data_IF_446570343390
#
_entry.id   IF_446570343390
#
_cell.length_a   1.000
_cell.length_b   1.000
_cell.length_c   1.000
_cell.angle_alpha   90.00
_cell.angle_beta   90.00
_cell.angle_gamma   90.00
#
_symmetry.space_group_name_H-M   'P 1'
#
loop_
_entity.id
_entity.type
_entity.pdbx_description
1 polymer ?
#
# COMPACT_ATOMS: atom_id res chain seq x y z
N UNK A 1 44.36 -6.24 -12.05
CA UNK A 1 43.13 -7.28 -11.60
C UNK A 1 41.78 -6.30 -10.67
N UNK A 2 40.77 -6.13 -11.41
CA UNK A 2 39.46 -5.92 -10.44
C UNK A 2 38.11 -6.05 -11.68
N UNK A 3 37.94 -6.97 -11.03
CA UNK A 3 36.64 -7.89 -11.84
C UNK A 3 35.69 -7.13 -10.93
N UNK A 4 34.70 -6.16 -11.55
CA UNK A 4 33.30 -5.44 -10.97
C UNK A 4 32.04 -6.86 -11.39
N UNK A 5 31.32 -5.96 -10.85
CA UNK A 5 30.46 -6.99 -10.29
C UNK A 5 28.73 -7.14 -11.43
N UNK A 6 29.31 -7.42 -12.52
CA UNK A 6 28.77 -7.94 -14.15
C UNK A 6 27.43 -8.72 -13.56
N UNK A 7 27.17 -10.42 -12.90
CA UNK A 7 26.77 -11.26 -12.95
C UNK A 7 25.42 -10.92 -11.91
N UNK A 8 25.74 -9.96 -10.56
CA UNK A 8 24.21 -9.80 -9.51
C UNK A 8 23.49 -8.50 -9.97
N UNK A 9 23.75 -7.12 -10.92
CA UNK A 9 23.11 -6.20 -11.63
C UNK A 9 22.18 -7.25 -12.93
N UNK A 10 22.73 -7.53 -13.72
CA UNK A 10 21.88 -8.13 -14.74
C UNK A 10 20.78 -9.02 -13.57
N UNK A 11 21.01 -10.13 -12.81
CA UNK A 11 19.39 -10.55 -11.89
C UNK A 11 19.04 -9.43 -11.34
N UNK A 12 19.25 -8.48 -10.48
CA UNK A 12 18.16 -7.31 -10.03
C UNK A 12 17.28 -7.21 -11.13
N UNK A 13 18.16 -6.41 -12.43
CA UNK A 13 17.84 -5.71 -13.09
C UNK A 13 16.28 -6.63 -13.95
N UNK A 14 16.80 -7.51 -14.43
CA UNK A 14 15.48 -8.64 -14.73
C UNK A 14 14.79 -8.98 -13.24
N UNK A 15 14.93 -9.00 -12.66
CA UNK A 15 13.68 -9.51 -11.68
C UNK A 15 13.01 -8.40 -11.13
N UNK A 16 13.65 -6.67 -11.47
CA UNK A 16 12.44 -5.66 -11.19
C UNK A 16 11.98 -5.44 -12.28
N UNK A 17 12.75 -5.85 -13.95
CA UNK A 17 11.62 -6.01 -14.71
C UNK A 17 9.87 -6.98 -14.40
N UNK A 18 10.30 -7.92 -14.20
CA UNK A 18 9.68 -8.80 -13.93
C UNK A 18 8.46 -8.58 -12.75
N UNK A 19 9.36 -7.89 -11.16
CA UNK A 19 8.18 -7.27 -10.84
C UNK A 19 7.32 -6.32 -11.07
N UNK A 20 7.63 -5.61 -12.18
CA UNK A 20 7.18 -4.62 -12.52
C UNK A 20 5.67 -4.95 -13.92
N UNK A 21 6.30 -6.39 -14.21
CA UNK A 21 5.04 -6.66 -15.25
C UNK A 21 3.89 -6.97 -14.50
N UNK A 22 4.64 -7.81 -13.46
CA UNK A 22 3.17 -8.73 -12.78
C UNK A 22 2.40 -7.70 -11.93
N UNK A 23 2.65 -6.57 -11.41
CA UNK A 23 2.42 -5.29 -10.58
C UNK A 23 1.26 -5.22 -11.34
N UNK A 24 1.54 -4.44 -12.76
CA UNK A 24 1.05 -3.34 -13.93
C UNK A 24 -0.63 -4.81 -14.19
N UNK A 25 0.09 -6.12 -14.31
CA UNK A 25 -0.81 -6.96 -14.72
C UNK A 25 -2.05 -7.31 -13.38
N UNK A 26 -1.75 -7.46 -12.37
CA UNK A 26 -2.51 -7.54 -11.12
C UNK A 26 -3.32 -5.95 -11.22
N UNK A 27 -3.09 -4.96 -11.69
CA UNK A 27 -3.62 -3.64 -11.46
C UNK A 27 -4.63 -3.94 -12.38
N UNK A 28 -4.60 -4.04 -13.69
CA UNK A 28 -5.08 -4.11 -14.82
C UNK A 28 -6.24 -5.33 -14.32
N UNK A 29 -6.05 -6.03 -13.89
CA UNK A 29 -7.06 -7.18 -13.44
C UNK A 29 -7.89 -6.88 -12.52
N UNK A 30 -7.27 -6.21 -11.37
CA UNK A 30 -8.10 -5.69 -10.73
C UNK A 30 -8.84 -3.98 -10.70
N UNK A 31 -8.93 -3.62 -11.70
CA UNK A 31 -9.50 -2.66 -12.33
C UNK A 31 -10.90 -3.40 -13.46
N UNK A 32 -10.36 -3.96 -14.21
CA UNK A 32 -11.07 -4.90 -15.17
C UNK A 32 -12.38 -6.39 -14.30
N UNK A 33 -11.85 -6.52 -13.03
CA UNK A 33 -12.86 -7.31 -12.14
C UNK A 33 -13.91 -6.42 -11.94
N UNK A 34 -13.32 -5.28 -10.94
CA UNK A 34 -14.11 -4.00 -10.50
C UNK A 34 -15.21 -3.13 -11.78
N UNK A 35 -14.75 -3.06 -12.20
CA UNK A 35 -15.83 -2.30 -13.69
C UNK A 35 -16.74 -4.04 -14.12
N UNK A 36 -15.94 -5.13 -14.93
CA UNK A 36 -17.27 -5.99 -15.39
C UNK A 36 -18.13 -6.15 -14.38
N UNK A 37 -18.08 -6.60 -12.84
CA UNK A 37 -18.32 -6.99 -11.22
C UNK A 37 -19.90 -5.81 -11.30
N UNK A 38 -19.36 -4.51 -11.01
CA UNK A 38 -20.33 -3.17 -11.41
C UNK A 38 -21.44 -3.43 -12.37
N UNK A 39 -20.88 -3.87 -13.67
CA UNK A 39 -21.50 -3.62 -14.72
C UNK A 39 -22.56 -4.94 -14.78
N UNK A 40 -22.06 -5.89 -14.40
CA UNK A 40 -22.82 -7.49 -14.37
C UNK A 40 -23.75 -7.37 -13.34
N UNK A 41 -23.53 -6.72 -12.29
CA UNK A 41 -24.68 -7.03 -11.08
C UNK A 41 -24.97 -6.23 -11.42
N UNK A 42 -25.77 -5.25 -12.28
CA UNK A 42 -26.86 -4.69 -12.50
C UNK A 42 -27.81 -5.63 -13.61
N UNK A 43 -27.20 -6.59 -13.95
CA UNK A 43 -27.89 -7.40 -14.85
C UNK A 43 -28.26 -8.56 -14.06
N UNK A 44 -27.76 -9.53 -12.78
CA UNK A 44 -28.19 -10.43 -12.38
C UNK A 44 -28.45 -10.14 -11.11
N UNK A 45 -28.99 -9.63 -10.51
CA UNK A 45 -30.18 -9.91 -9.39
C UNK A 45 -30.50 -11.81 -9.63
N UNK A 46 -29.50 -12.51 -9.76
CA UNK A 46 -29.89 -13.73 -9.16
C UNK A 46 -28.96 -14.26 -7.53
N UNK A 47 -29.96 -14.64 -6.47
CA UNK A 47 -29.58 -14.36 -5.13
C UNK A 47 -28.59 -16.15 -5.05
N UNK A 48 -27.50 -16.10 -5.44
CA UNK A 48 -26.42 -17.33 -4.90
C UNK A 48 -25.62 -16.56 -3.94
N UNK A 49 -25.63 -17.30 -2.85
CA UNK A 49 -25.21 -16.93 -1.61
C UNK A 49 -23.52 -16.73 -1.93
N UNK A 50 -22.77 -15.92 -2.05
CA UNK A 50 -21.38 -15.58 -1.68
C UNK A 50 -21.46 -15.41 -0.39
N UNK A 51 -20.67 -16.51 0.42
CA UNK A 51 -20.58 -16.56 1.69
C UNK A 51 -20.04 -15.27 2.43
N UNK A 52 -21.09 -14.63 3.05
CA UNK A 52 -20.72 -13.18 3.46
C UNK A 52 -19.21 -13.23 4.70
N UNK A 53 -18.31 -12.94 3.56
CA UNK A 53 -17.24 -12.10 4.35
C UNK A 53 -17.19 -10.52 4.24
N UNK A 54 -18.35 -10.36 5.15
CA UNK A 54 -18.49 -9.68 5.59
C UNK A 54 -17.30 -8.33 6.44
N UNK A 55 -16.76 -8.37 5.35
CA UNK A 55 -15.71 -7.36 5.98
C UNK A 55 -16.95 -6.31 7.02
N UNK A 56 -17.29 -6.70 7.97
CA UNK A 56 -17.49 -4.91 8.47
C UNK A 56 -16.30 -3.80 8.34
N UNK A 57 -16.40 -3.07 7.14
CA UNK A 57 -15.36 -2.03 7.15
C UNK A 57 -16.33 -0.85 8.04
N UNK A 58 -15.86 -1.42 9.66
CA UNK A 58 -15.95 0.11 10.16
C UNK A 58 -15.15 0.69 10.31
N UNK A 59 -14.07 0.77 9.04
CA UNK A 59 -12.96 1.31 8.95
C UNK A 59 -13.12 2.52 8.28
N UNK A 60 -13.61 4.21 8.87
CA UNK A 60 -13.39 5.70 7.57
C UNK A 60 -11.89 5.48 6.92
N UNK A 61 -11.17 5.02 7.40
CA UNK A 61 -9.76 5.88 6.24
C UNK A 61 -9.95 4.62 4.88
N UNK A 62 -10.47 3.47 5.13
CA UNK A 62 -11.01 2.30 4.15
C UNK A 62 -11.94 2.96 3.25
N UNK A 63 -12.97 3.05 3.64
CA UNK A 63 -14.28 3.56 3.28
C UNK A 63 -14.10 4.78 2.20
N UNK A 64 -13.24 5.84 2.71
CA UNK A 64 -12.69 7.28 2.04
C UNK A 64 -11.56 6.65 0.92
N UNK A 65 -10.73 5.70 1.29
CA UNK A 65 -9.83 5.28 0.12
C UNK A 65 -10.85 4.53 -0.99
N UNK A 66 -11.72 3.71 -0.97
CA UNK A 66 -12.41 3.02 -1.49
C UNK A 66 -13.61 4.15 -2.76
N UNK A 67 -14.61 5.32 -1.95
CA UNK A 67 -14.99 6.19 -2.65
C UNK A 67 -13.93 6.90 -3.22
N UNK A 68 -12.79 6.91 -2.70
CA UNK A 68 -11.61 8.06 -3.78
C UNK A 68 -10.91 7.42 -5.26
N UNK A 69 -11.17 5.84 -4.94
CA UNK A 69 -10.84 4.90 -6.22
C UNK A 69 -12.04 4.82 -6.89
N UNK A 70 -13.40 5.77 -6.59
CA UNK A 70 -14.56 5.40 -6.85
C UNK A 70 -15.26 4.00 -6.58
N UNK A 71 -14.51 3.14 -6.45
CA UNK A 71 -15.04 1.57 -5.93
C UNK A 71 -16.20 1.24 -4.49
N UNK A 72 -17.09 1.13 -5.45
CA UNK A 72 -18.54 0.38 -4.28
C UNK A 72 -18.26 -0.90 -3.61
N UNK A 73 -18.61 -0.75 -1.93
CA UNK A 73 -18.57 -1.65 -1.42
C UNK A 73 -18.46 -3.08 -2.07
N UNK A 74 -19.32 -3.79 -2.68
CA UNK A 74 -19.55 -5.06 -2.71
C UNK A 74 -18.86 -5.63 -4.31
N UNK A 75 -18.59 -5.13 -4.88
CA UNK A 75 -17.40 -4.95 -6.44
C UNK A 75 -15.87 -5.27 -5.29
N UNK A 76 -15.88 -4.09 -4.21
CA UNK A 76 -14.39 -4.54 -3.71
C UNK A 76 -14.39 -5.98 -2.92
N UNK A 77 -15.99 -5.92 -2.43
CA UNK A 77 -15.71 -7.17 -1.15
C UNK A 77 -15.77 -8.91 -2.44
N UNK A 78 -16.04 -8.51 -3.50
CA UNK A 78 -16.03 -9.44 -4.38
C UNK A 78 -14.74 -9.71 -5.12
N UNK A 79 -14.02 -8.63 -5.50
CA UNK A 79 -12.28 -8.91 -5.70
C UNK A 79 -11.74 -9.57 -4.90
N UNK A 80 -11.44 -9.00 -3.29
CA UNK A 80 -11.48 -8.87 -2.03
C UNK A 80 -11.04 -11.00 -2.11
N UNK A 81 -12.60 -11.43 -2.26
CA UNK A 81 -12.57 -13.05 -2.26
C UNK A 81 -11.79 -13.62 -3.11
N UNK A 82 -11.51 -12.86 -4.51
CA UNK A 82 -11.06 -13.59 -5.47
C UNK A 82 -9.61 -13.57 -5.63
N UNK A 83 -9.24 -12.48 -4.67
CA UNK A 83 -7.51 -12.36 -4.64
C UNK A 83 -6.87 -13.42 -3.41
N UNK A 84 -7.73 -13.99 -3.08
CA UNK A 84 -7.19 -15.19 -1.60
C UNK A 84 -6.61 -16.30 -2.35
N UNK A 85 -5.61 -16.51 -1.84
CA UNK A 85 -5.00 -18.01 -2.48
C UNK A 85 -5.65 -19.02 -1.37
N UNK A 86 -5.59 -19.97 -2.29
CA UNK A 86 -6.35 -21.70 -1.85
C UNK A 86 -5.32 -21.87 -0.20
N UNK A 87 -4.21 -21.23 -0.51
CA UNK A 87 -4.31 -21.65 1.61
C UNK A 87 -4.81 -20.29 2.15
N UNK A 88 -4.48 -19.14 1.70
CA UNK A 88 -5.81 -17.75 2.37
C UNK A 88 -7.37 -18.29 2.72
N UNK A 89 -7.71 -19.07 1.79
CA UNK A 89 -9.17 -19.37 1.66
C UNK A 89 -9.29 -20.37 2.65
N UNK A 90 -8.65 -21.87 2.46
CA UNK A 90 -8.51 -22.30 3.53
C UNK A 90 -8.46 -21.91 5.02
N UNK A 91 -7.63 -20.93 5.39
CA UNK A 91 -7.20 -20.18 6.49
C UNK A 91 -8.48 -19.06 7.05
N UNK A 92 -8.83 -18.88 5.96
CA UNK A 92 -10.67 -18.24 6.20
C UNK A 92 -11.45 -19.13 6.18
N UNK A 93 -11.77 -20.01 5.37
CA UNK A 93 -12.80 -21.23 5.57
C UNK A 93 -13.16 -21.69 7.42
N UNK A 94 -11.75 -22.29 7.63
CA UNK A 94 -11.38 -22.94 8.59
C UNK A 94 -11.99 -21.87 9.98
N UNK A 95 -12.95 -21.70 9.83
CA UNK A 95 -13.38 -20.57 11.20
C UNK A 95 -13.29 -20.92 12.74
N UNK A 96 -12.76 -21.99 13.22
CA UNK A 96 -12.46 -22.91 14.37
C UNK A 96 -11.20 -22.77 14.51
N UNK A 97 -11.21 -22.21 16.07
CA UNK A 97 -10.53 -22.54 17.20
C UNK A 97 -9.82 -24.00 16.95
N UNK A 98 -8.63 -23.61 17.06
CA UNK A 98 -8.00 -25.34 18.12
C UNK A 98 -7.90 -24.43 19.32
N UNK A 99 -9.27 -25.02 19.87
CA UNK A 99 -9.48 -24.83 21.36
C UNK A 99 -8.71 -26.44 21.44
N UNK A 100 -7.33 -25.95 21.60
CA UNK A 100 -6.18 -27.12 22.87
C UNK A 100 -5.92 -25.95 23.94
N UNK A 101 -7.39 -25.99 24.48
CA UNK A 101 -6.78 -26.01 26.30
C UNK A 101 -5.46 -26.55 26.58
N UNK A 102 -4.64 -26.26 26.02
CA UNK A 102 -2.84 -26.75 26.97
C UNK A 102 -3.09 -25.44 27.86
N UNK A 103 -3.39 -25.40 29.38
CA UNK A 103 -2.57 -25.38 30.08
C UNK A 103 -0.63 -25.83 29.94
N UNK A 104 -0.30 -24.73 30.06
CA UNK A 104 1.49 -24.96 29.98
C UNK A 104 2.17 -23.67 29.56
N UNK A 105 3.01 -23.46 30.97
CA UNK A 105 3.17 -22.07 31.27
C UNK A 105 4.95 -22.25 30.45
N UNK A 106 4.69 -22.31 29.35
CA UNK A 106 5.90 -22.32 28.14
C UNK A 106 6.25 -21.15 27.08
N UNK A 107 5.67 -20.44 27.44
CA UNK A 107 6.39 -19.09 26.45
C UNK A 107 6.97 -17.79 27.62
N UNK A 108 8.10 -18.19 27.98
CA UNK A 108 8.84 -17.01 29.24
C UNK A 108 10.48 -17.61 28.52
N UNK A 109 10.29 -17.68 27.13
CA UNK A 109 11.61 -18.02 26.57
C UNK A 109 11.65 -16.65 25.59
N UNK A 110 13.08 -16.42 24.78
CA UNK A 110 13.92 -15.56 23.71
C UNK A 110 13.97 -16.96 22.53
N UNK A 111 13.37 -16.60 21.66
CA UNK A 111 14.14 -17.34 20.48
C UNK A 111 15.69 -17.84 20.20
N UNK A 112 15.69 -19.27 20.16
CA UNK A 112 16.95 -19.54 19.46
C UNK A 112 17.70 -18.66 18.22
N UNK A 113 18.77 -18.38 18.50
CA UNK A 113 19.65 -16.90 17.09
C UNK A 113 19.21 -18.06 15.64
N UNK A 114 19.28 -19.07 16.20
CA UNK A 114 18.91 -19.75 14.39
C UNK A 114 17.39 -19.95 14.22
N UNK A 115 16.17 -19.80 15.17
CA UNK A 115 15.21 -19.59 15.05
C UNK A 115 14.75 -18.35 14.43
N UNK A 116 15.56 -17.23 15.09
CA UNK A 116 15.61 -15.57 14.87
C UNK A 116 15.70 -15.40 13.41
N UNK A 117 17.10 -15.98 13.29
CA UNK A 117 17.54 -16.13 11.96
C UNK A 117 16.40 -16.75 10.75
N UNK A 118 16.27 -17.53 10.88
CA UNK A 118 15.18 -18.29 10.00
C UNK A 118 13.90 -17.25 9.56
N UNK A 119 13.35 -16.94 10.90
CA UNK A 119 12.05 -15.50 10.59
C UNK A 119 12.81 -14.43 9.97
N UNK A 120 13.82 -14.02 10.02
CA UNK A 120 14.65 -13.22 9.48
C UNK A 120 14.54 -12.93 8.13
N UNK A 121 15.26 -14.14 7.41
CA UNK A 121 15.51 -14.65 6.24
C UNK A 121 13.96 -14.95 5.24
N UNK A 122 12.79 -15.41 6.07
CA UNK A 122 11.60 -15.20 5.40
C UNK A 122 11.06 -13.62 4.87
N UNK A 123 11.01 -12.91 6.45
CA UNK A 123 10.72 -11.50 7.00
C UNK A 123 11.58 -11.04 5.67
N UNK A 124 12.79 -10.96 5.11
CA UNK A 124 13.29 -10.15 4.08
C UNK A 124 13.32 -10.68 2.41
N UNK A 125 12.54 -11.71 2.54
CA UNK A 125 12.43 -12.54 0.95
C UNK A 125 10.60 -11.95 0.84
N UNK A 126 10.34 -12.22 2.21
CA UNK A 126 8.30 -12.36 1.71
C UNK A 126 7.55 -11.10 1.05
N UNK A 127 8.75 -10.24 2.80
CA UNK A 127 7.84 -8.98 2.45
C UNK A 127 8.02 -7.94 0.89
N UNK A 128 9.27 -8.04 0.66
CA UNK A 128 9.17 -7.12 -0.90
C UNK A 128 8.40 -7.48 -2.09
N UNK A 129 8.04 -8.89 -1.63
CA UNK A 129 7.08 -9.67 -2.28
C UNK A 129 5.20 -9.68 -2.30
N UNK A 130 5.45 -8.76 -0.81
CA UNK A 130 4.01 -8.79 -0.49
C UNK A 130 2.76 -8.64 -1.49
N UNK A 131 3.07 -7.42 -2.42
CA UNK A 131 1.76 -7.10 -3.70
C UNK A 131 1.80 -8.35 -4.43
N UNK A 132 2.73 -8.72 -4.88
CA UNK A 132 2.84 -9.49 -5.75
C UNK A 132 2.98 -11.41 -5.70
N UNK A 133 2.96 -11.59 -4.46
CA UNK A 133 2.62 -13.19 -4.16
C UNK A 133 2.46 -13.17 -2.29
N UNK A 134 1.28 -14.00 -2.64
CA UNK A 134 1.21 -14.62 -0.79
C UNK A 134 2.15 -14.60 -0.17
N UNK A 135 2.20 -14.17 1.28
CA UNK A 135 3.13 -14.24 2.04
C UNK A 135 3.00 -15.60 3.09
N UNK A 136 4.74 -16.05 3.03
CA UNK A 136 4.74 -17.42 4.48
C UNK A 136 3.83 -17.22 5.76
N UNK A 137 2.77 -17.31 6.05
CA UNK A 137 2.00 -17.64 7.09
C UNK A 137 2.70 -18.41 7.95
N UNK A 138 3.57 -19.80 7.74
CA UNK A 138 3.68 -20.52 8.61
C UNK A 138 5.07 -19.98 9.88
N UNK A 139 5.37 -19.24 9.78
CA UNK A 139 6.44 -17.88 10.55
C UNK A 139 5.23 -17.62 11.95
N UNK A 140 4.08 -17.68 11.46
CA UNK A 140 3.12 -16.77 12.64
C UNK A 140 2.57 -17.62 13.25
N UNK A 141 2.33 -17.32 14.41
CA UNK A 141 1.55 -18.21 15.83
C UNK A 141 0.16 -17.77 15.02
N UNK A 142 -0.80 -18.82 15.38
CA UNK A 142 -1.97 -18.83 15.76
C UNK A 142 -3.22 -17.60 16.14
N UNK A 143 -2.53 -17.45 17.21
CA UNK A 143 -2.70 -16.51 18.16
C UNK A 143 -2.10 -14.86 17.73
N UNK A 144 -1.70 -14.95 16.57
CA UNK A 144 -0.56 -13.92 16.52
C UNK A 144 -1.52 -12.45 16.58
N UNK A 145 -0.62 -11.53 17.70
CA UNK A 145 -1.48 -10.09 17.25
C UNK A 145 -0.98 -9.24 16.67
N UNK A 146 -2.12 -7.97 16.03
CA UNK A 146 -1.39 -7.03 15.13
C UNK A 146 -1.78 -5.43 15.83
N UNK A 147 -0.67 -4.75 16.02
CA UNK A 147 -0.71 -3.38 16.22
C UNK A 147 -0.70 -2.83 15.34
N UNK A 148 -1.54 -2.17 14.83
CA UNK A 148 -1.90 -1.19 13.46
C UNK A 148 -1.90 0.10 13.99
N UNK A 149 -0.93 0.52 14.31
CA UNK A 149 -0.46 1.74 15.27
C UNK A 149 -1.00 3.06 14.19
N UNK A 150 -0.47 2.45 12.62
CA UNK A 150 -0.94 3.83 11.27
C UNK A 150 -2.62 4.04 12.18
N UNK A 151 -3.17 2.67 11.94
CA UNK A 151 -4.53 2.93 11.71
C UNK A 151 -5.74 3.25 13.27
N UNK A 152 -4.55 2.93 14.51
CA UNK A 152 -5.43 2.58 15.28
C UNK A 152 -6.00 1.42 16.03
N UNK A 153 -5.80 0.13 15.10
CA UNK A 153 -6.62 -0.95 15.11
C UNK A 153 -5.50 -1.85 15.84
N UNK A 154 -6.35 -2.84 16.61
CA UNK A 154 -5.72 -3.85 16.96
C UNK A 154 -6.37 -4.86 16.79
N UNK A 155 -5.84 -6.17 16.55
CA UNK A 155 -6.45 -7.04 15.59
C UNK A 155 -5.67 -9.07 16.22
N UNK A 156 -6.16 -9.96 16.64
CA UNK A 156 -5.89 -11.01 17.54
C UNK A 156 -6.22 -12.06 16.24
N UNK A 157 -5.77 -12.60 16.34
CA UNK A 157 -5.58 -14.11 15.46
C UNK A 157 -4.81 -14.40 14.15
N UNK A 158 -4.73 -15.00 13.21
CA UNK A 158 -3.67 -16.00 12.45
C UNK A 158 -4.90 -15.06 10.93
N UNK A 159 -6.44 -16.20 11.34
CA UNK A 159 -7.26 -15.73 10.48
C UNK A 159 -7.12 -14.10 10.39
N UNK A 160 -7.36 -13.21 11.05
CA UNK A 160 -7.63 -11.46 10.70
C UNK A 160 -6.71 -11.26 10.59
N UNK A 161 -5.27 -11.23 11.13
CA UNK A 161 -3.90 -11.18 10.55
C UNK A 161 -3.99 -11.14 8.79
N UNK A 162 -3.99 -12.73 8.08
CA UNK A 162 -4.09 -12.69 6.84
C UNK A 162 -5.29 -12.06 6.41
N UNK A 163 -6.48 -11.60 6.59
CA UNK A 163 -7.48 -10.69 6.20
C UNK A 163 -6.46 -8.78 5.87
N UNK A 164 -5.93 -8.98 7.03
CA UNK A 164 -5.35 -7.45 7.05
C UNK A 164 -4.34 -7.28 6.11
N UNK A 165 -3.40 -8.28 5.72
CA UNK A 165 -2.44 -8.82 4.88
C UNK A 165 -2.94 -8.18 3.04
N UNK A 166 -3.73 -9.56 2.99
CA UNK A 166 -4.60 -9.34 1.86
C UNK A 166 -5.59 -8.28 1.64
N UNK A 167 -5.56 -7.56 2.58
CA UNK A 167 -6.71 -6.40 2.10
C UNK A 167 -5.62 -4.90 1.78
N UNK A 168 -4.51 -4.55 2.14
CA UNK A 168 -3.63 -4.15 1.80
C UNK A 168 -3.13 -4.39 0.19
N UNK A 169 -3.16 -5.58 0.12
CA UNK A 169 -2.61 -6.08 -1.32
C UNK A 169 -3.42 -5.59 -2.19
N UNK A 170 -4.72 -5.71 -1.82
CA UNK A 170 -6.26 -5.29 -2.81
C UNK A 170 -6.37 -4.01 -2.94
N UNK A 171 -6.14 -3.39 -1.86
CA UNK A 171 -6.25 -1.64 -1.87
C UNK A 171 -4.91 -1.51 -3.14
N UNK A 172 -3.93 -1.91 -2.84
CA UNK A 172 -2.38 -1.55 -3.28
C UNK A 172 -2.88 -1.71 -5.04
N UNK A 173 -3.32 -2.95 -4.94
CA UNK A 173 -3.46 -2.72 -6.64
C UNK A 173 -4.88 -2.24 -7.59
N UNK A 174 -5.84 -1.59 -6.39
CA UNK A 174 -6.47 -0.84 -7.35
C UNK A 174 -6.38 0.16 -7.21
N UNK A 175 -5.65 1.06 -5.69
CA UNK A 175 -5.23 2.38 -6.40
C UNK A 175 -3.59 2.89 -7.32
N UNK A 176 -3.05 1.91 -6.82
CA UNK A 176 -1.90 2.16 -7.77
C UNK A 176 -1.44 0.78 -8.87
N UNK A 177 -1.23 1.41 -10.21
CA UNK A 177 -0.41 0.62 -11.55
C UNK A 177 0.92 0.24 -11.06
N UNK A 178 1.09 0.68 -10.22
CA UNK A 178 3.00 -0.52 -9.50
C UNK A 178 2.40 -0.26 -8.15
N UNK A 179 2.89 -0.97 -7.56
CA UNK A 179 3.37 -1.53 -5.99
C UNK A 179 3.95 -2.38 -5.63
N UNK A 180 4.66 -1.68 -4.37
CA UNK A 180 6.13 -1.89 -4.28
C UNK A 180 6.27 -1.92 -3.27
N UNK A 181 6.57 -3.19 -2.00
CA UNK A 181 6.98 -2.92 -0.90
C UNK A 181 8.65 -3.05 -0.74
N UNK A 182 9.34 -2.02 -0.03
CA UNK A 182 10.63 -1.76 -0.14
C UNK A 182 10.91 -2.09 1.51
N UNK A 183 12.22 -2.59 1.49
CA UNK A 183 12.97 -2.87 3.05
C UNK A 183 14.21 -1.65 2.91
N UNK A 184 13.99 -0.58 3.73
CA UNK A 184 14.86 0.22 3.88
C UNK A 184 16.04 -0.09 4.71
N UNK A 185 15.64 -0.94 5.64
CA UNK A 185 16.55 -1.69 6.64
C UNK A 185 15.64 -2.67 7.53
N UNK A 186 16.49 -3.72 7.59
CA UNK A 186 15.95 -5.01 8.93
C UNK A 186 16.95 -5.10 9.77
N UNK A 187 16.83 -5.13 10.80
CA UNK A 187 17.53 -6.06 11.66
C UNK A 187 17.23 -7.16 12.78
N UNK A 188 18.04 -7.80 13.54
CA UNK A 188 18.13 -8.45 14.25
C UNK A 188 18.05 -8.23 16.23
N UNK A 189 17.27 -7.98 17.16
CA UNK A 189 17.49 -8.14 18.08
C UNK A 189 17.37 -9.49 19.19
N UNK A 190 17.95 -9.81 19.27
CA UNK A 190 18.76 -10.96 20.00
C UNK A 190 18.37 -11.35 21.44
N UNK A 191 18.53 -9.75 22.17
CA UNK A 191 18.33 -9.55 23.04
C UNK A 191 16.96 -9.24 24.21
N UNK A 192 15.61 -9.15 22.74
CA UNK A 192 14.54 -9.02 23.30
C UNK A 192 13.76 -9.92 21.96
N UNK A 193 14.12 -10.84 21.46
CA UNK A 193 13.98 -11.51 20.88
C UNK A 193 13.03 -10.79 19.43
N UNK A 194 13.50 -9.92 19.11
CA UNK A 194 12.84 -9.05 17.90
C UNK A 194 13.25 -9.25 16.40
N UNK A 195 12.46 -9.13 15.62
CA UNK A 195 13.41 -8.20 14.13
C UNK A 195 12.49 -6.99 14.08
N UNK A 196 12.71 -6.05 13.35
CA UNK A 196 12.44 -4.74 13.10
C UNK A 196 13.04 -4.33 11.43
N UNK A 197 11.48 -3.90 10.87
CA UNK A 197 11.98 -3.62 9.85
C UNK A 197 11.80 -1.77 9.57
N UNK A 198 12.49 -1.47 9.06
CA UNK A 198 12.42 0.22 8.00
C UNK A 198 12.03 -0.07 7.03
N UNK A 199 10.51 0.16 6.46
CA UNK A 199 9.67 0.29 5.63
C UNK A 199 9.62 1.09 4.57
N UNK A 200 9.13 0.89 3.20
CA UNK A 200 8.60 1.70 2.32
C UNK A 200 7.45 1.39 1.17
N UNK A 201 6.29 1.85 1.00
CA UNK A 201 5.60 1.39 0.32
C UNK A 201 5.39 2.53 -1.06
N UNK A 202 6.01 2.28 -2.19
CA UNK A 202 6.13 2.77 -3.24
C UNK A 202 5.10 2.65 -4.19
N UNK A 203 3.95 3.48 -4.73
CA UNK A 203 2.94 3.52 -5.20
C UNK A 203 3.15 4.43 -6.64
N UNK A 204 2.89 3.95 -7.82
CA UNK A 204 2.63 4.84 -8.79
C UNK A 204 1.05 4.51 -9.11
N UNK A 205 0.30 5.61 -9.38
CA UNK A 205 -1.14 6.11 -9.79
C UNK A 205 -1.57 5.36 -11.41
N UNK A 206 -2.42 4.98 -11.42
CA UNK A 206 -2.68 4.44 -12.89
C UNK A 206 -3.24 5.32 -14.05
N UNK A 207 -4.03 6.48 -12.64
CA UNK A 207 -4.39 7.87 -13.79
C UNK A 207 -3.35 8.47 -14.21
N UNK A 208 -2.05 8.67 -12.89
CA UNK A 208 -0.71 9.60 -13.85
C UNK A 208 -0.06 8.48 -14.91
N UNK A 209 0.03 7.58 -14.54
CA UNK A 209 0.43 6.53 -15.96
C UNK A 209 -0.53 6.80 -17.03
N UNK A 210 -1.58 6.98 -17.30
CA UNK A 210 -2.62 7.13 -18.05
C UNK A 210 -2.43 8.85 -18.85
N UNK A 211 -2.18 9.42 -17.87
CA UNK A 211 -2.14 11.27 -18.42
C UNK A 211 -0.94 11.16 -19.07
N UNK A 212 0.39 10.81 -18.38
CA UNK A 212 1.68 11.11 -18.74
C UNK A 212 1.79 9.85 -19.99
N UNK A 213 1.27 8.88 -20.66
CA UNK A 213 1.23 8.03 -21.92
C UNK A 213 0.65 8.80 -22.92
N UNK A 214 -0.35 9.56 -22.04
CA UNK A 214 -1.11 10.21 -23.24
C UNK A 214 -0.51 11.81 -23.93
N UNK A 215 0.21 11.97 -23.11
CA UNK A 215 1.51 13.19 -23.38
C UNK A 215 3.07 12.96 -23.53
N UNK A 216 3.39 12.21 -23.40
CA UNK A 216 5.02 11.84 -23.66
C UNK A 216 5.11 10.47 -24.22
N UNK A 217 5.69 10.23 -25.50
CA UNK A 217 5.28 9.11 -26.09
C UNK A 217 6.45 8.34 -25.59
N UNK A 218 6.04 7.70 -24.48
CA UNK A 218 7.00 5.91 -23.77
C UNK A 218 8.73 5.62 -24.00
N UNK A 219 9.51 6.98 -23.66
CA UNK A 219 11.05 6.86 -23.63
C UNK A 219 11.59 6.87 -22.10
N UNK A 220 10.54 7.89 -21.50
CA UNK A 220 10.71 7.99 -19.89
C UNK A 220 10.28 7.42 -18.82
N UNK A 221 9.76 6.22 -19.04
CA UNK A 221 9.65 5.35 -17.75
C UNK A 221 10.23 5.30 -16.57
N UNK A 222 11.88 5.38 -16.68
CA UNK A 222 12.89 5.12 -16.15
C UNK A 222 12.42 6.59 -14.74
N UNK A 223 12.59 7.70 -15.80
CA UNK A 223 12.26 8.91 -14.70
C UNK A 223 10.78 9.08 -14.22
N UNK A 224 9.62 8.39 -14.78
CA UNK A 224 8.82 8.36 -13.67
C UNK A 224 8.61 7.21 -12.85
N UNK A 225 9.46 6.31 -12.80
CA UNK A 225 9.97 5.04 -11.61
C UNK A 225 10.37 6.20 -10.79
N UNK A 226 11.66 7.37 -10.90
CA UNK A 226 12.24 8.35 -9.66
C UNK A 226 11.59 9.18 -9.00
N UNK A 227 10.51 9.48 -10.40
CA UNK A 227 9.51 10.96 -9.44
C UNK A 227 8.23 10.00 -9.06
N UNK A 228 8.24 9.07 -7.62
CA UNK A 228 7.80 8.29 -7.28
C UNK A 228 6.98 8.67 -5.93
N UNK A 229 5.89 10.31 -6.40
CA UNK A 229 4.90 10.84 -5.80
C UNK A 229 4.10 10.56 -4.36
N UNK A 230 4.00 8.87 -4.03
CA UNK A 230 3.50 8.99 -2.91
C UNK A 230 3.94 7.76 -2.29
N UNK A 231 5.07 8.20 -1.14
CA UNK A 231 5.64 6.85 -0.49
C UNK A 231 5.21 7.08 0.53
N UNK A 232 4.47 5.45 1.28
CA UNK A 232 4.12 5.67 2.91
C UNK A 232 5.59 4.70 3.94
N UNK A 233 5.96 5.66 4.47
CA UNK A 233 7.24 4.89 5.35
C UNK A 233 6.43 4.61 6.87
N UNK A 234 7.05 3.15 6.79
CA UNK A 234 6.87 3.05 8.01
C UNK A 234 7.83 2.03 8.74
N UNK A 235 7.37 1.63 10.13
CA UNK A 235 8.61 0.67 10.99
C UNK A 235 7.12 -0.70 11.54
N UNK A 236 7.94 -1.58 11.26
CA UNK A 236 7.46 -2.59 11.92
C UNK A 236 8.48 -3.45 12.65
N UNK A 237 7.82 -3.83 13.85
CA UNK A 237 8.02 -4.45 15.05
C UNK A 237 7.70 -6.42 15.15
N UNK A 238 8.49 -6.87 15.09
CA UNK A 238 8.14 -8.58 14.69
C UNK A 238 8.63 -9.04 16.09
N UNK A 239 8.01 -9.35 17.23
CA UNK A 239 8.04 -10.11 18.07
C UNK A 239 8.15 -11.62 17.82
N UNK A 240 9.11 -12.71 18.22
CA UNK A 240 9.56 -13.82 18.10
C UNK A 240 9.56 -14.90 19.41
N UNK A 241 8.72 -15.80 19.28
CA UNK A 241 8.81 -16.75 20.43
C UNK A 241 9.67 -17.23 20.69
N UNK A 242 9.43 -18.37 21.98
CA UNK A 242 11.12 -19.37 21.87
C UNK A 242 10.18 -20.71 21.00
N UNK A 243 9.58 -20.50 20.21
CA UNK A 243 8.54 -21.33 19.16
C UNK A 243 9.57 -21.24 17.68
N UNK A 244 10.40 -20.11 17.63
CA UNK A 244 10.19 -19.68 16.19
C UNK A 244 9.07 -18.93 15.70
N UNK A 245 8.17 -18.52 16.54
CA UNK A 245 6.97 -17.93 15.36
C UNK A 245 6.54 -16.84 16.34
N UNK A 246 6.34 -15.67 15.33
CA UNK A 246 5.95 -14.61 14.96
C UNK A 246 4.31 -14.26 16.02
N UNK A 247 4.38 -13.63 17.57
CA UNK A 247 2.99 -13.82 18.25
C UNK A 247 2.99 -12.24 18.23
N UNK A 248 3.60 -11.11 18.26
CA UNK A 248 3.14 -10.41 17.74
C UNK A 248 4.05 -9.43 16.50
N UNK A 249 2.98 -8.16 15.75
CA UNK A 249 3.48 -7.73 14.88
C UNK A 249 3.00 -6.38 14.91
N UNK A 250 3.84 -5.21 15.36
CA UNK A 250 3.61 -3.43 15.55
C UNK A 250 4.07 -2.95 14.03
N UNK A 251 3.16 -2.28 13.40
CA UNK A 251 3.21 -1.14 12.50
C UNK A 251 2.94 0.08 13.06
N UNK A 252 3.71 0.98 13.06
CA UNK A 252 4.15 2.51 13.43
C UNK A 252 4.83 3.26 12.36
N UNK A 253 3.78 4.32 12.19
CA UNK A 253 3.80 5.24 11.08
C UNK A 253 5.14 6.24 11.11
N UNK A 254 6.18 6.07 10.56
CA UNK A 254 6.83 7.04 10.31
C UNK A 254 7.05 8.23 9.90
N UNK A 255 6.86 9.70 10.60
CA UNK A 255 6.93 10.60 10.05
C UNK A 255 7.77 10.49 8.58
N UNK A 256 7.16 10.84 7.43
CA UNK A 256 8.09 11.72 6.21
C UNK A 256 8.74 13.03 7.08
N UNK A 257 10.33 12.70 6.61
CA UNK A 257 11.24 13.69 6.47
C UNK A 257 10.37 14.55 5.21
N UNK A 258 9.45 15.83 5.92
CA UNK A 258 9.06 16.83 4.64
C UNK A 258 10.34 16.92 3.35
N UNK A 259 10.08 16.42 3.32
CA UNK A 259 10.71 17.10 1.67
C UNK A 259 9.20 18.42 1.27
N UNK A 260 9.67 19.41 1.73
CA UNK A 260 9.11 20.81 1.32
C UNK A 260 8.61 21.03 0.16
N UNK A 261 7.61 20.31 0.07
CA UNK A 261 6.74 20.96 -1.31
C UNK A 261 5.34 21.28 -1.07
N UNK A 262 4.44 22.51 -1.37
CA UNK A 262 3.99 23.30 -2.61
C UNK A 262 2.40 23.29 -1.65
N UNK A 263 2.50 23.82 -0.42
CA UNK A 263 1.06 24.59 -0.20
C UNK A 263 0.57 25.75 -1.06
N UNK A 264 1.72 26.16 -1.94
CA UNK A 264 1.19 27.30 -2.74
C UNK A 264 0.82 26.51 -4.18
N UNK A 265 0.91 25.32 -4.50
CA UNK A 265 0.12 24.86 -6.17
C UNK A 265 -1.30 24.22 -5.76
N UNK A 266 -1.48 24.19 -4.55
CA UNK A 266 -2.91 23.70 -4.07
C UNK A 266 -4.43 24.94 -4.46
N UNK A 267 -3.62 26.29 -3.39
CA UNK A 267 -4.25 27.28 -3.88
C UNK A 267 -4.87 27.83 -5.00
N UNK A 268 -4.03 27.62 -5.78
CA UNK A 268 -4.24 28.27 -7.25
C UNK A 268 -4.67 27.38 -8.03
N UNK A 269 -4.94 26.02 -8.09
CA UNK A 269 -5.08 24.77 -9.09
C UNK A 269 -6.89 25.25 -8.31
N UNK A 270 -7.03 25.18 -6.85
CA UNK A 270 -8.05 25.56 -6.23
C UNK A 270 -9.21 26.93 -7.03
N UNK A 271 -8.27 27.98 -7.04
CA UNK A 271 -9.06 29.14 -7.47
C UNK A 271 -9.39 29.07 -8.89
N UNK A 272 -8.66 28.57 -9.74
CA UNK A 272 -8.61 27.75 -11.32
C UNK A 272 -10.04 27.36 -11.69
N UNK A 273 -10.01 26.08 -10.67
CA UNK A 273 -11.61 25.11 -10.87
C UNK A 273 -12.12 26.08 -10.22
N UNK A 274 -12.56 26.93 -9.04
CA UNK A 274 -13.55 27.92 -9.20
C UNK A 274 -13.98 28.71 -10.23
N UNK A 275 -12.90 29.39 -10.46
CA UNK A 275 -13.34 30.21 -11.87
C UNK A 275 -13.98 29.41 -12.96
N UNK A 276 -13.10 28.49 -13.36
CA UNK A 276 -14.04 27.89 -14.15
C UNK A 276 -14.98 26.89 -14.15
N UNK A 277 -15.82 26.94 -12.81
CA UNK A 277 -17.22 26.32 -12.44
C UNK A 277 -17.68 27.74 -12.02
N UNK A 278 -17.46 28.92 -12.47
CA UNK A 278 -18.36 30.19 -12.47
C UNK A 278 -19.33 30.14 -10.34
N UNK A 279 -17.93 30.10 -9.67
CA UNK A 279 -17.98 29.93 -8.01
C UNK A 279 -17.26 31.05 -7.10
N UNK A 280 -16.87 32.03 -8.16
CA UNK A 280 -16.03 33.18 -7.73
C UNK A 280 -17.21 33.96 -8.19
N UNK A 281 -17.60 35.22 -7.56
CA UNK A 281 -18.04 36.31 -7.96
C UNK A 281 -17.35 37.26 -8.64
N UNK A 282 -17.84 37.87 -9.99
CA UNK A 282 -17.50 38.47 -10.95
C UNK A 282 -17.39 39.60 -10.45
N UNK A 283 -16.59 40.40 -9.99
CA UNK A 283 -16.74 41.66 -10.05
C UNK A 283 -15.97 42.44 -10.90
N UNK A 284 -16.63 43.23 -11.85
CA UNK A 284 -16.51 44.27 -12.84
C UNK A 284 -15.41 43.99 -13.57
N UNK A 285 -15.05 42.98 -14.50
CA UNK A 285 -13.64 43.16 -15.40
C UNK A 285 -14.31 43.63 -16.66
N UNK A 286 -14.22 44.22 -16.95
CA UNK A 286 -15.24 44.36 -18.48
C UNK A 286 -14.27 44.07 -19.98
N UNK A 287 -12.89 43.48 -19.34
CA UNK A 287 -12.25 43.03 -20.25
C UNK A 287 -11.30 41.77 -19.91
N UNK A 288 -11.00 40.94 -20.94
CA UNK A 288 -9.78 39.75 -20.62
C UNK A 288 -8.91 39.95 -20.42
N UNK A 289 -8.22 41.15 -20.99
CA UNK A 289 -7.05 41.58 -20.62
C UNK A 289 -6.67 41.87 -19.60
N UNK A 290 -7.99 42.77 -18.86
CA UNK A 290 -7.31 43.45 -17.34
C UNK A 290 -7.35 41.67 -16.67
N UNK A 291 -7.33 40.57 -16.68
CA UNK A 291 -7.72 39.30 -15.64
C UNK A 291 -6.13 39.12 -15.89
N UNK A 292 -5.73 39.09 -17.57
CA UNK A 292 -4.74 38.45 -17.64
C UNK A 292 -3.47 39.19 -17.53
N UNK A 293 -3.42 41.05 -17.11
CA UNK A 293 -2.58 41.91 -16.51
C UNK A 293 -2.52 41.48 -15.26
N UNK A 294 -3.52 41.03 -14.39
CA UNK A 294 -3.64 40.84 -12.79
C UNK A 294 -3.17 39.60 -12.08
N UNK A 295 -3.25 38.93 -13.10
CA UNK A 295 -2.46 37.20 -12.71
C UNK A 295 -0.93 37.46 -13.14
N UNK A 296 -0.25 38.10 -14.55
CA UNK A 296 1.01 38.99 -14.34
C UNK A 296 2.03 39.47 -13.48
N UNK A 297 1.35 40.29 -12.80
CA UNK A 297 1.34 41.11 -11.89
C UNK A 297 1.88 40.48 -10.79
N UNK A 298 1.18 39.60 -10.10
CA UNK A 298 1.33 39.23 -9.18
C UNK A 298 2.19 37.73 -9.53
N UNK A 299 2.54 37.29 -10.55
CA UNK A 299 3.90 36.20 -10.35
C UNK A 299 5.21 37.03 -10.64
N UNK A 300 5.30 38.54 -10.72
CA UNK A 300 6.50 39.45 -10.81
C UNK A 300 7.15 39.48 -9.52
N UNK A 301 5.94 40.18 -8.46
CA UNK A 301 6.36 40.97 -6.94
C UNK A 301 6.81 39.52 -6.27
N UNK A 302 6.75 38.36 -6.47
CA UNK A 302 7.43 37.56 -5.71
C UNK A 302 8.96 36.14 -6.14
N UNK A 303 9.30 37.79 -6.58
CA UNK A 303 11.33 37.36 -7.10
C UNK A 303 12.37 38.49 -6.44
N UNK A 304 11.71 39.32 -5.29
CA UNK A 304 12.19 40.68 -4.89
C UNK A 304 12.02 40.45 -3.09
N UNK A 305 12.47 39.59 -2.02
CA UNK A 305 13.02 40.04 -0.66
C UNK A 305 13.63 38.87 -0.32
N UNK A 306 14.89 38.08 -0.63
CA UNK A 306 16.06 37.81 0.10
C UNK A 306 16.78 38.82 0.64
N UNK A 307 16.53 39.12 2.03
CA UNK A 307 17.80 39.58 3.16
C UNK A 307 17.56 39.36 4.04
N UNK A 308 18.26 38.63 5.23
CA UNK A 308 19.90 38.71 5.62
C UNK A 308 20.61 37.76 5.15
#
# INVERSE_FOLDING_TARGET
MVDKPLLLECNQKVLGKHYTAVSLQQHIQANDFVRQFRTHRNICLGQDQMPDYYLSIEDDQLQQTLVSMTVDQPSFSAYFCSQLSCNEKLLLSTGDTPQTSSNNIENQGLPSPSQLQHVFDVLSTTLPRLFIQPMNYQIYSPDVVFENRIRGTHTTGLYNYVKQVALLRCVGHLKYAYVRFEILKITQHPEEGTIKVRWRICGISGLKVLFQFWRYKLWQWKEVLQKQESWYDGFSTFHVSSKGLITLHVADKMMPDDDKATETNKGILAAKLALLLGLLPQQNAKNLSDVMENLLINSITTTGKSQA
#
